data_IF_453770032236
#
_entry.id   IF_453770032236
#
_cell.length_a   1.000
_cell.length_b   1.000
_cell.length_c   1.000
_cell.angle_alpha   90.00
_cell.angle_beta   90.00
_cell.angle_gamma   90.00
#
_symmetry.space_group_name_H-M   'P 1'
#
loop_
_entity.id
_entity.type
_entity.pdbx_description
1 polymer ?
#
# COMPACT_ATOMS: atom_id res chain seq x y z
N UNK A 1 -16.69 2.55 -10.64
CA UNK A 1 -16.29 2.67 -9.00
C UNK A 1 -15.71 3.08 -7.72
N UNK A 2 -14.80 3.99 -7.80
CA UNK A 2 -13.95 5.10 -7.36
C UNK A 2 -15.00 5.62 -6.10
N UNK A 3 -16.03 5.84 -6.54
CA UNK A 3 -16.60 6.40 -5.55
C UNK A 3 -17.43 5.34 -3.96
N UNK A 4 -17.63 4.00 -4.79
CA UNK A 4 -17.70 3.09 -3.66
C UNK A 4 -16.88 2.54 -3.31
N UNK A 5 -15.96 2.39 -3.73
CA UNK A 5 -14.56 1.58 -3.16
C UNK A 5 -13.64 2.72 -2.54
N UNK A 6 -14.36 4.03 -2.28
CA UNK A 6 -13.65 5.21 -1.53
C UNK A 6 -14.69 5.13 0.12
N UNK A 7 -15.87 4.91 -0.59
CA UNK A 7 -16.72 4.55 0.79
C UNK A 7 -16.45 3.21 1.85
N UNK A 8 -16.12 2.44 1.38
CA UNK A 8 -15.72 1.19 1.62
C UNK A 8 -14.33 1.44 2.42
N UNK A 9 -13.65 1.85 2.00
CA UNK A 9 -12.30 2.49 2.51
C UNK A 9 -12.72 3.20 3.62
N UNK A 10 -13.09 4.16 3.80
CA UNK A 10 -13.56 5.33 4.73
C UNK A 10 -14.64 4.17 5.34
N UNK A 11 -15.36 3.62 5.35
CA UNK A 11 -15.96 2.31 6.42
C UNK A 11 -15.17 1.15 7.19
N UNK A 12 -14.18 1.38 6.42
CA UNK A 12 -13.37 0.30 6.97
C UNK A 12 -13.71 -1.17 6.43
N UNK A 13 -14.65 -1.13 5.73
CA UNK A 13 -15.32 -2.37 4.84
C UNK A 13 -14.43 -2.89 3.94
N UNK A 14 -13.00 -3.22 4.36
CA UNK A 14 -11.94 -4.03 3.39
C UNK A 14 -12.32 -5.44 2.51
N UNK A 15 -13.07 -5.93 2.89
CA UNK A 15 -13.43 -6.93 2.35
C UNK A 15 -14.66 -6.72 1.13
N UNK A 16 -15.52 -5.50 1.22
CA UNK A 16 -16.03 -4.88 -0.26
C UNK A 16 -15.37 -4.20 -0.91
N UNK A 17 -14.43 -3.67 -0.32
CA UNK A 17 -13.53 -2.79 -0.95
C UNK A 17 -12.16 -3.71 -1.91
N UNK A 18 -12.33 -4.90 -1.59
CA UNK A 18 -11.31 -5.99 -2.34
C UNK A 18 -12.28 -6.52 -3.48
N UNK A 19 -13.06 -6.20 -3.60
CA UNK A 19 -14.23 -7.15 -4.93
C UNK A 19 -14.95 -6.05 -5.50
N UNK A 20 -14.28 -4.53 -5.02
CA UNK A 20 -14.63 -3.66 -6.55
C UNK A 20 -13.43 -2.44 -6.53
N UNK A 21 -12.21 -2.92 -5.98
CA UNK A 21 -11.04 -2.25 -6.35
C UNK A 21 -10.33 -2.87 -7.72
N UNK A 22 -10.55 -4.32 -8.28
CA UNK A 22 -10.46 -4.75 -9.20
C UNK A 22 -11.05 -4.17 -10.36
N UNK A 23 -11.98 -3.65 -10.48
CA UNK A 23 -13.27 -2.96 -10.99
C UNK A 23 -12.87 -1.66 -11.44
N UNK A 24 -11.59 -0.92 -10.95
CA UNK A 24 -11.33 0.17 -11.24
C UNK A 24 -10.61 0.61 -12.85
N UNK A 25 -11.30 0.97 -13.25
CA UNK A 25 -10.49 1.39 -14.91
C UNK A 25 -9.09 1.38 -14.91
N UNK A 26 -8.37 2.30 -14.12
CA UNK A 26 -7.27 2.83 -14.01
C UNK A 26 -6.08 2.01 -13.00
N UNK A 27 -4.83 1.53 -13.06
CA UNK A 27 -4.42 0.97 -12.64
C UNK A 27 -3.46 1.65 -11.43
N UNK A 28 -3.31 2.84 -11.24
CA UNK A 28 -2.55 3.62 -10.27
C UNK A 28 -3.90 3.70 -9.66
N UNK A 29 -4.92 4.08 -9.62
CA UNK A 29 -6.22 4.26 -8.67
C UNK A 29 -6.12 2.80 -8.01
N UNK A 30 -6.10 1.82 -9.00
CA UNK A 30 -6.32 0.56 -8.12
C UNK A 30 -4.99 0.75 -7.34
N UNK A 31 -3.97 0.23 -7.56
CA UNK A 31 -2.64 0.56 -6.59
C UNK A 31 -2.97 0.97 -5.14
N UNK A 32 -3.41 2.74 -5.20
CA UNK A 32 -3.69 3.78 -4.33
C UNK A 32 -5.01 2.98 -3.10
N UNK A 33 -5.66 2.38 -3.65
CA UNK A 33 -7.02 1.68 -3.09
C UNK A 33 -6.07 0.58 -2.24
N UNK A 34 -5.74 -0.29 -2.81
CA UNK A 34 -4.98 -1.72 -2.34
C UNK A 34 -3.81 -1.28 -1.07
N UNK A 35 -2.90 0.08 -1.22
CA UNK A 35 -1.96 0.53 -0.60
C UNK A 35 -3.20 0.87 0.92
N UNK A 36 -4.42 1.73 0.54
CA UNK A 36 -4.87 2.42 2.04
C UNK A 36 -5.71 1.19 2.33
N UNK A 37 -5.78 0.07 2.35
CA UNK A 37 -6.63 -1.21 3.17
C UNK A 37 -5.93 -1.65 3.33
N UNK A 38 -4.13 -1.66 2.86
CA UNK A 38 -2.98 -2.22 3.76
C UNK A 38 -3.03 -3.68 2.60
N UNK A 39 -3.42 -3.55 1.32
CA UNK A 39 -2.62 -4.74 0.42
C UNK A 39 -1.61 -4.24 -0.29
N UNK A 40 0.13 -4.37 0.64
CA UNK A 40 1.31 -4.18 -0.52
C UNK A 40 1.61 -5.06 -1.84
N UNK A 41 0.95 -6.28 -2.10
CA UNK A 41 1.88 -6.65 -2.87
C UNK A 41 0.55 -6.44 -3.91
N UNK A 42 -0.66 -6.65 -4.04
CA UNK A 42 -2.20 -5.84 -4.73
C UNK A 42 -1.45 -4.64 -5.37
N UNK A 43 -1.25 -3.45 -4.17
CA UNK A 43 -0.69 -2.21 -4.67
C UNK A 43 0.84 -2.15 -5.41
N UNK A 44 1.49 -2.97 -5.00
CA UNK A 44 2.83 -2.75 -5.84
C UNK A 44 2.29 -3.26 -7.38
N UNK A 45 1.54 -4.99 -7.25
CA UNK A 45 1.66 -4.88 -8.95
C UNK A 45 0.49 -3.97 -9.81
N UNK A 46 -0.40 -3.29 -9.39
CA UNK A 46 -1.09 -2.58 -9.82
C UNK A 46 -0.37 -1.57 -10.43
N UNK A 47 0.40 -0.92 -9.53
CA UNK A 47 1.15 0.54 -9.69
C UNK A 47 2.28 -0.65 -10.74
N UNK A 48 3.18 -1.70 -11.14
CA UNK A 48 3.60 -1.74 -11.76
C UNK A 48 2.75 -2.03 -13.00
N UNK A 49 1.79 -2.39 -12.56
CA UNK A 49 1.01 -2.45 -14.26
C UNK A 49 0.54 -1.06 -14.88
N UNK A 50 0.34 0.14 -14.02
CA UNK A 50 0.44 1.46 -14.22
C UNK A 50 1.78 1.49 -14.77
N UNK A 51 2.79 1.37 -14.65
CA UNK A 51 4.14 1.87 -15.65
C UNK A 51 4.34 2.84 -14.73
N UNK A 52 3.88 3.37 -13.36
CA UNK A 52 4.48 4.38 -13.04
C UNK A 52 5.41 4.31 -11.74
N UNK A 53 6.52 4.36 -12.30
CA UNK A 53 7.49 3.99 -11.37
C UNK A 53 7.62 4.61 -10.12
N UNK A 54 6.88 6.45 -9.83
CA UNK A 54 7.30 6.96 -9.32
C UNK A 54 6.33 6.61 -7.87
N UNK A 55 5.16 5.93 -8.04
CA UNK A 55 3.98 5.31 -7.01
C UNK A 55 4.75 4.10 -7.00
N UNK A 56 5.40 3.32 -7.74
CA UNK A 56 6.04 2.06 -7.03
C UNK A 56 7.04 2.60 -6.07
N UNK A 57 7.88 3.78 -6.37
CA UNK A 57 8.82 3.85 -5.14
C UNK A 57 8.41 4.46 -3.91
N UNK A 58 7.00 5.38 -3.91
CA UNK A 58 6.27 5.86 -3.08
C UNK A 58 5.67 4.66 -2.21
N UNK A 59 4.90 3.93 -2.91
CA UNK A 59 4.43 2.20 -2.31
C UNK A 59 5.77 1.68 -1.31
N UNK A 60 6.83 1.45 -2.38
CA UNK A 60 7.51 0.52 -1.44
C UNK A 60 8.19 1.38 0.11
N UNK A 61 8.52 2.59 0.00
CA UNK A 61 8.62 3.64 1.07
C UNK A 61 7.61 3.66 2.32
N UNK A 62 5.97 3.61 1.67
CA UNK A 62 4.86 3.68 2.68
C UNK A 62 5.07 2.52 3.14
N UNK A 63 5.24 1.34 2.23
CA UNK A 63 5.25 0.18 3.01
C UNK A 63 6.21 -0.47 4.15
N UNK A 64 7.74 0.65 3.81
CA UNK A 64 8.83 0.02 4.99
C UNK A 64 8.55 1.39 5.95
N UNK A 65 7.69 2.48 5.97
CA UNK A 65 7.66 3.30 6.86
C UNK A 65 6.41 2.89 7.46
N UNK A 66 5.46 1.50 7.16
CA UNK A 66 4.30 1.05 8.13
C UNK A 66 5.23 0.31 9.56
N UNK A 67 5.61 1.00 10.64
CA UNK A 67 6.88 0.95 11.40
C UNK A 67 6.09 0.51 13.07
N UNK A 68 5.39 -0.62 12.38
CA UNK A 68 5.29 -1.77 13.40
C UNK A 68 6.97 -2.10 14.13
N UNK A 69 8.14 -2.13 12.70
CA UNK A 69 8.89 -2.40 12.11
C UNK A 69 10.50 -1.38 12.68
N UNK A 70 10.47 -0.22 12.93
CA UNK A 70 11.57 0.94 13.20
C UNK A 70 11.54 0.60 14.31
N UNK A 71 10.69 0.03 15.57
CA UNK A 71 11.39 -1.09 16.81
C UNK A 71 12.32 -1.77 16.26
N UNK A 72 12.31 -2.70 15.37
CA UNK A 72 13.13 -4.06 15.15
C UNK A 72 14.40 -3.69 14.68
N UNK A 73 14.47 -2.83 13.73
CA UNK A 73 15.34 -2.32 12.97
C UNK A 73 16.47 -1.06 13.81
N UNK A 74 15.73 -0.42 14.73
CA UNK A 74 16.40 0.22 15.66
C UNK A 74 17.09 -1.19 16.87
N UNK A 75 16.80 -1.55 16.91
CA UNK A 75 17.24 -2.62 17.84
C UNK A 75 18.02 -3.83 17.25
N UNK A 76 18.31 -3.81 16.04
CA UNK A 76 19.43 -4.28 15.03
C UNK A 76 20.38 -3.58 15.27
N UNK A 77 20.10 -2.28 15.26
CA UNK A 77 21.38 -0.99 14.96
C UNK A 77 21.80 -1.04 16.15
N UNK A 78 21.28 -0.92 17.44
CA UNK A 78 22.13 -1.15 18.64
C UNK A 78 22.71 -2.11 18.84
N UNK A 79 22.61 -3.65 18.33
CA UNK A 79 23.25 -4.27 18.46
C UNK A 79 24.43 -4.86 17.31
N UNK A 80 24.45 -3.78 16.55
CA UNK A 80 25.81 -3.64 15.77
C UNK A 80 26.88 -2.43 15.98
N UNK A 81 26.40 -1.75 17.19
CA UNK A 81 27.46 -1.09 17.31
C UNK A 81 28.85 -0.10 16.94
N UNK A 82 27.96 0.46 15.87
CA UNK A 82 28.36 1.33 15.45
C UNK A 82 28.18 2.53 15.89
N UNK A 83 28.73 2.98 16.36
CA UNK A 83 29.22 4.52 16.76
C UNK A 83 29.68 5.71 15.46
#
# INVERSE_FOLDING_TARGET
>A
YRPFVEACIKEGEKGEALKYIPKLADPRERAEAFARIGMPKEAADAASQAKDGELLGRLKLSFSQNTAASSILDTLRDRLGVS
#
